data_IF_909600705693
#
_entry.id   IF_909600705693
#
_cell.length_a   1.000
_cell.length_b   1.000
_cell.length_c   1.000
_cell.angle_alpha   90.00
_cell.angle_beta   90.00
_cell.angle_gamma   90.00
#
_symmetry.space_group_name_H-M   'P 1'
#
loop_
_entity.id
_entity.type
_entity.pdbx_description
1 polymer ?
#
# COMPACT_ATOMS: atom_id res chain seq x y z
N UNK A 1 -27.44 -7.61 23.93
CA UNK A 1 -26.24 -7.43 22.57
C UNK A 1 -26.03 -6.15 21.93
N UNK A 2 -24.70 -5.52 21.77
CA UNK A 2 -24.79 -4.49 20.62
C UNK A 2 -25.06 -5.28 19.17
N UNK A 3 -26.07 -4.53 18.63
CA UNK A 3 -26.26 -4.69 17.39
C UNK A 3 -25.78 -3.51 16.48
N UNK A 4 -25.33 -4.07 15.24
CA UNK A 4 -24.79 -3.36 14.62
C UNK A 4 -25.50 -2.76 13.75
N UNK A 5 -25.68 -1.07 13.67
CA UNK A 5 -26.45 -0.51 12.48
C UNK A 5 -26.06 0.42 11.47
N UNK A 6 -26.59 0.26 10.61
CA UNK A 6 -26.20 0.90 8.81
C UNK A 6 -25.66 2.43 9.21
N UNK A 7 -24.47 2.69 8.86
CA UNK A 7 -24.09 4.30 8.86
C UNK A 7 -23.02 4.33 10.31
N UNK A 8 -22.87 3.32 10.88
CA UNK A 8 -22.27 3.27 12.04
C UNK A 8 -20.51 2.62 11.55
N UNK A 9 -19.82 3.58 12.28
CA UNK A 9 -18.49 3.72 11.69
C UNK A 9 -17.87 2.37 12.71
N UNK A 10 -16.84 1.37 12.45
CA UNK A 10 -16.07 0.44 13.35
C UNK A 10 -15.16 0.70 13.87
N UNK A 11 -14.80 1.64 13.37
CA UNK A 11 -13.36 1.82 14.05
C UNK A 11 -12.35 2.59 12.73
N UNK A 12 -11.31 3.35 13.00
CA UNK A 12 -10.16 3.93 12.39
C UNK A 12 -8.99 3.58 13.06
N UNK A 13 -7.95 2.99 11.94
CA UNK A 13 -6.63 3.01 12.78
C UNK A 13 -5.79 3.00 11.51
N UNK A 14 -4.45 3.61 11.70
CA UNK A 14 -3.07 4.40 10.82
C UNK A 14 -1.86 3.30 10.67
N UNK A 15 -1.59 3.28 9.12
CA UNK A 15 -0.64 2.16 9.30
C UNK A 15 0.69 2.90 8.45
N UNK A 16 2.01 2.86 9.17
CA UNK A 16 3.06 3.66 8.64
C UNK A 16 3.95 2.12 7.46
N UNK A 17 3.88 2.74 5.95
CA UNK A 17 3.99 2.00 5.21
C UNK A 17 5.50 2.14 4.85
N UNK A 18 6.92 1.69 5.08
CA UNK A 18 8.33 1.46 4.45
C UNK A 18 8.27 0.84 3.39
N UNK A 19 9.69 1.46 2.73
CA UNK A 19 9.74 0.67 1.25
C UNK A 19 10.32 -0.95 1.58
N UNK A 20 10.64 -1.78 3.03
CA UNK A 20 11.28 -2.32 3.02
C UNK A 20 9.32 -3.53 2.97
N UNK A 21 8.53 -2.70 3.34
CA UNK A 21 7.05 -3.19 3.37
C UNK A 21 6.49 -3.53 2.12
N UNK A 22 6.76 -2.35 0.99
CA UNK A 22 6.86 -2.59 -0.42
C UNK A 22 7.22 -3.37 -0.70
N UNK A 23 8.38 -4.12 -0.65
CA UNK A 23 9.87 -5.23 -1.33
C UNK A 23 8.64 -6.28 -0.97
N UNK A 24 8.97 -6.44 0.40
CA UNK A 24 7.49 -7.08 1.31
C UNK A 24 6.75 -7.87 0.51
N UNK A 25 5.66 -6.87 0.47
CA UNK A 25 4.46 -6.89 0.07
C UNK A 25 4.45 -7.62 -1.68
N UNK A 26 5.30 -6.86 -2.63
CA UNK A 26 6.01 -7.58 -3.70
C UNK A 26 6.26 -8.85 -4.32
N UNK A 27 6.74 -9.42 -3.36
CA UNK A 27 7.21 -10.58 -2.87
C UNK A 27 6.35 -11.81 -2.70
N UNK A 28 5.29 -11.14 -1.42
CA UNK A 28 4.04 -11.67 -1.43
C UNK A 28 2.70 -12.04 -2.09
N UNK A 29 3.06 -10.82 -2.92
CA UNK A 29 1.67 -10.48 -4.11
C UNK A 29 1.81 -11.13 -4.95
N UNK A 30 3.15 -11.30 -5.55
CA UNK A 30 3.82 -11.31 -6.78
C UNK A 30 3.93 -10.78 -7.85
N UNK A 31 3.13 -9.05 -7.55
CA UNK A 31 3.34 -8.31 -8.38
C UNK A 31 4.67 -7.41 -8.17
N UNK A 32 5.58 -7.78 -8.81
CA UNK A 32 7.04 -7.26 -9.02
C UNK A 32 6.91 -5.64 -9.98
N UNK A 33 6.47 -5.15 -10.27
CA UNK A 33 6.11 -3.63 -10.83
C UNK A 33 6.76 -3.04 -10.34
N UNK A 34 8.42 -2.19 -10.99
CA UNK A 34 9.20 -1.32 -10.79
C UNK A 34 9.03 -0.04 -9.68
N UNK A 35 7.58 0.31 -9.70
CA UNK A 35 6.80 1.88 -9.49
C UNK A 35 6.72 1.50 -8.02
N UNK A 36 6.40 0.37 -7.27
CA UNK A 36 6.94 -0.24 -5.95
C UNK A 36 8.05 -0.27 -5.23
N UNK A 37 8.90 -0.29 -5.76
CA UNK A 37 10.53 -0.76 -4.96
C UNK A 37 11.69 0.00 -6.04
N UNK A 38 11.60 0.41 -6.60
CA UNK A 38 12.34 1.42 -7.49
C UNK A 38 12.51 2.87 -7.84
N UNK A 39 12.91 3.49 -6.81
CA UNK A 39 12.80 5.20 -6.91
C UNK A 39 12.72 5.63 -8.82
N UNK A 40 14.08 5.14 -9.25
CA UNK A 40 15.18 5.41 -10.33
C UNK A 40 13.67 5.59 -11.44
N UNK A 41 13.33 3.60 -11.56
CA UNK A 41 12.08 3.65 -12.34
C UNK A 41 11.36 4.36 -12.25
N UNK A 42 10.42 4.85 -10.77
CA UNK A 42 9.61 5.49 -10.63
C UNK A 42 9.63 6.71 -11.02
N UNK A 43 10.34 7.67 -10.85
CA UNK A 43 11.06 9.11 -11.80
C UNK A 43 10.95 9.13 -12.87
N UNK A 44 11.56 7.72 -13.40
CA UNK A 44 11.64 7.94 -14.61
C UNK A 44 10.06 7.76 -15.63
N UNK A 45 9.20 7.28 -15.11
CA UNK A 45 7.54 7.34 -15.44
C UNK A 45 6.78 8.69 -14.69
N UNK A 46 7.50 9.64 -14.42
CA UNK A 46 6.81 10.90 -13.81
C UNK A 46 5.99 10.87 -12.30
N UNK A 47 6.67 9.47 -11.66
CA UNK A 47 6.41 9.71 -10.49
C UNK A 47 7.47 10.58 -9.45
N UNK A 48 6.81 11.32 -7.69
CA UNK A 48 8.11 11.93 -7.29
C UNK A 48 9.08 10.49 -6.41
N UNK A 49 8.46 9.78 -6.33
CA UNK A 49 8.71 8.34 -5.47
C UNK A 49 7.94 6.93 -6.03
N UNK A 50 8.67 5.79 -5.38
CA UNK A 50 7.58 4.50 -5.12
C UNK A 50 6.43 4.74 -4.68
N UNK A 51 5.36 3.82 -4.92
CA UNK A 51 4.13 3.95 -4.59
C UNK A 51 3.53 2.39 -3.68
N UNK A 52 3.05 2.29 -2.77
CA UNK A 52 2.60 0.96 -2.69
C UNK A 52 1.37 0.66 -3.38
N UNK A 53 1.29 -0.70 -3.42
CA UNK A 53 0.77 -1.78 -4.22
C UNK A 53 -0.91 -0.84 -3.70
N UNK A 54 -1.75 -1.11 -5.06
CA UNK A 54 -3.34 -0.37 -4.60
C UNK A 54 -4.42 -2.07 -3.93
N UNK A 55 -3.58 -2.95 -4.07
CA UNK A 55 -3.88 -3.97 -3.04
C UNK A 55 -3.60 -4.56 -1.28
N UNK A 56 -2.50 -3.34 -1.21
CA UNK A 56 -1.54 -3.49 0.24
C UNK A 56 -2.46 -2.34 1.10
N UNK A 57 -3.12 -1.49 0.19
CA UNK A 57 -3.65 -0.31 0.80
C UNK A 57 -5.11 -0.72 1.02
#
# INVERSE_FOLDING_TARGET
MLTLEVGQEVGSDSFTFTRDSLVKYAGASGDFNPIHYRDDFAKSVGLDGVLAHGMLT
#
